data_IF_617390099078
#
_entry.id   IF_617390099078
#
_cell.length_a   1.000
_cell.length_b   1.000
_cell.length_c   1.000
_cell.angle_alpha   90.00
_cell.angle_beta   90.00
_cell.angle_gamma   90.00
#
_symmetry.space_group_name_H-M   'P 1'
#
loop_
_entity.id
_entity.type
_entity.pdbx_description
1 polymer ?
#
# COMPACT_ATOMS: atom_id res chain seq x y z
N UNK A 1 -15.91 21.11 7.78
CA UNK A 1 -14.82 21.05 7.00
C UNK A 1 -14.94 19.32 6.88
N UNK A 2 -15.66 19.26 5.57
CA UNK A 2 -15.80 17.74 5.32
C UNK A 2 -14.49 17.34 4.59
N UNK A 3 -13.99 16.38 5.40
CA UNK A 3 -12.51 15.64 4.83
C UNK A 3 -12.79 14.32 4.57
N UNK A 4 -11.68 13.69 3.77
CA UNK A 4 -11.85 12.42 3.69
C UNK A 4 -10.61 11.40 4.69
N UNK A 5 -10.54 9.67 4.76
CA UNK A 5 -9.56 9.23 5.33
C UNK A 5 -9.35 8.39 4.72
N UNK A 6 -8.16 7.75 4.41
CA UNK A 6 -7.23 6.83 3.80
C UNK A 6 -7.32 5.46 4.67
N UNK A 7 -7.31 4.39 4.19
CA UNK A 7 -6.85 3.02 4.06
C UNK A 7 -6.15 2.50 3.41
N UNK A 8 -5.13 1.61 3.92
CA UNK A 8 -3.87 1.31 2.81
C UNK A 8 -3.98 -0.50 3.32
N UNK A 9 -4.20 -1.61 2.77
CA UNK A 9 -4.19 -2.68 2.99
C UNK A 9 -2.96 -3.34 2.18
N UNK A 10 -2.52 -4.58 2.86
CA UNK A 10 -1.69 -5.40 1.61
C UNK A 10 -2.21 -6.74 1.89
N UNK A 11 -2.17 -7.22 0.43
CA UNK A 11 -2.23 -8.98 0.53
C UNK A 11 -0.91 -9.61 -0.36
N UNK A 12 -0.27 -10.05 -0.06
CA UNK A 12 -0.28 -10.68 1.34
C UNK A 12 0.27 -9.64 2.55
N UNK A 13 -0.19 -9.51 3.56
CA UNK A 13 1.16 -8.89 4.81
C UNK A 13 2.65 -9.30 4.96
N UNK A 14 2.58 -10.64 5.03
CA UNK A 14 4.02 -11.44 4.87
C UNK A 14 4.32 -12.22 3.54
N UNK A 15 5.32 -11.52 3.00
CA UNK A 15 5.80 -12.14 1.61
C UNK A 15 7.10 -12.36 1.64
N UNK A 16 7.46 -13.57 0.58
CA UNK A 16 8.45 -13.95 0.59
C UNK A 16 9.45 -12.99 -0.71
N UNK A 17 10.81 -12.19 -0.39
CA UNK A 17 11.19 -11.85 -1.53
C UNK A 17 11.34 -12.14 -2.68
N UNK A 18 11.07 -10.80 -4.00
CA UNK A 18 10.54 -11.39 -4.82
C UNK A 18 9.19 -11.64 -5.33
N UNK A 19 8.59 -11.85 -3.85
CA UNK A 19 7.15 -12.20 -4.45
C UNK A 19 6.25 -11.04 -4.34
N UNK A 20 4.78 -11.05 -5.22
CA UNK A 20 3.89 -9.66 -5.62
C UNK A 20 3.32 -9.56 -4.43
N UNK A 21 3.07 -8.40 -3.63
CA UNK A 21 2.27 -7.90 -2.53
C UNK A 21 1.51 -6.94 -3.99
N UNK A 22 -0.06 -7.23 -3.24
CA UNK A 22 -0.70 -6.18 -3.68
C UNK A 22 -1.31 -5.12 -2.78
N UNK A 23 -0.74 -3.52 -2.91
CA UNK A 23 -1.33 -3.26 -2.10
C UNK A 23 -2.84 -1.75 -2.57
N UNK A 24 -3.41 -2.18 -1.98
CA UNK A 24 -4.80 -1.30 -1.76
C UNK A 24 -5.26 -0.08 -1.09
N UNK A 25 -5.31 1.20 -1.73
CA UNK A 25 -5.33 2.76 -0.95
C UNK A 25 -7.11 3.01 -1.43
N UNK A 26 -7.76 2.52 0.22
CA UNK A 26 -9.52 2.73 -0.43
C UNK A 26 -9.38 4.56 0.31
N UNK A 27 -10.40 5.25 -0.20
CA UNK A 27 -10.77 6.69 0.75
C UNK A 27 -12.09 6.80 1.22
N UNK A 28 -12.35 7.00 1.91
CA UNK A 28 -13.72 7.31 2.67
C UNK A 28 -13.80 8.93 3.00
N UNK A 29 -15.40 9.10 2.95
CA UNK A 29 -15.89 10.32 3.55
C UNK A 29 -15.47 9.97 5.72
N UNK A 30 -15.00 11.10 5.97
CA UNK A 30 -14.83 11.45 6.90
C UNK A 30 -15.65 11.20 8.12
N UNK A 31 -16.81 11.91 7.85
CA UNK A 31 -18.07 12.11 8.74
C UNK A 31 -19.64 11.13 8.46
N UNK A 32 -19.07 9.83 7.22
CA UNK A 32 -19.93 9.00 7.22
C UNK A 32 -19.35 7.35 6.87
N UNK A 33 -18.20 7.40 6.52
CA UNK A 33 -17.57 6.29 6.25
C UNK A 33 -17.72 5.66 5.01
N UNK A 34 -18.25 6.37 3.82
CA UNK A 34 -19.08 6.25 2.83
C UNK A 34 -17.61 5.86 1.70
N UNK A 35 -17.55 5.33 1.17
CA UNK A 35 -16.36 5.31 0.01
C UNK A 35 -16.71 6.12 -0.97
N UNK A 36 -15.55 7.51 -1.08
CA UNK A 36 -15.21 7.77 -2.17
C UNK A 36 -14.68 7.93 -3.48
N UNK A 37 -15.19 8.26 -5.09
CA UNK A 37 -14.05 8.27 -5.84
C UNK A 37 -12.43 8.81 -5.89
N UNK A 38 -11.76 7.85 -6.33
CA UNK A 38 -10.37 8.10 -6.35
C UNK A 38 -10.18 8.72 -7.21
N UNK A 39 -8.98 10.34 -7.93
CA UNK A 39 -8.95 10.59 -8.75
C UNK A 39 -7.29 9.90 -9.06
N UNK A 40 -6.60 10.07 -8.16
CA UNK A 40 -5.30 9.74 -8.28
C UNK A 40 -4.71 9.00 -6.88
N UNK A 41 -4.14 8.10 -6.53
CA UNK A 41 -3.04 7.62 -5.83
C UNK A 41 -1.61 7.91 -5.95
N UNK A 42 -0.77 8.55 -4.83
CA UNK A 42 0.79 8.94 -4.17
C UNK A 42 1.02 7.48 -3.78
N UNK A 43 2.50 6.91 -4.06
CA UNK A 43 2.75 6.07 -3.51
C UNK A 43 4.20 6.02 -2.87
N UNK A 44 4.47 5.74 -1.72
CA UNK A 44 6.03 5.78 -1.25
C UNK A 44 6.11 4.21 -0.87
N UNK A 45 7.79 4.03 -0.95
CA UNK A 45 8.00 2.79 -0.11
C UNK A 45 9.35 3.25 0.84
N UNK A 46 9.43 3.42 1.80
CA UNK A 46 10.47 3.75 2.85
C UNK A 46 10.65 5.24 2.86
N UNK A 47 9.38 5.95 2.32
CA UNK A 47 9.02 7.63 1.99
C UNK A 47 10.26 7.76 0.55
N UNK A 48 10.38 7.11 0.26
CA UNK A 48 10.90 7.12 -1.58
C UNK A 48 9.45 6.87 -2.54
N UNK A 49 9.28 7.93 -3.39
CA UNK A 49 8.13 7.81 -4.63
C UNK A 49 8.46 6.51 -5.17
N UNK A 50 7.66 5.47 -5.06
CA UNK A 50 7.48 4.64 -6.43
C UNK A 50 6.38 4.75 -7.63
N UNK A 51 5.43 5.73 -7.29
CA UNK A 51 4.58 6.24 -8.12
C UNK A 51 3.48 7.13 -8.29
N UNK A 52 2.62 7.31 -9.22
CA UNK A 52 1.46 7.86 -9.11
C UNK A 52 0.24 7.16 -10.34
N UNK A 53 -0.81 6.58 -9.40
CA UNK A 53 -1.32 5.89 -10.47
C UNK A 53 -3.16 6.25 -10.19
N UNK A 54 -3.96 6.29 -11.48
CA UNK A 54 -5.22 6.35 -11.08
C UNK A 54 -6.59 5.33 -10.55
N UNK A 55 -6.05 3.87 -10.66
CA UNK A 55 -6.46 2.87 -9.80
C UNK A 55 -5.94 3.15 -8.52
N UNK A 56 -6.45 2.46 -7.77
CA UNK A 56 -6.13 2.43 -6.58
C UNK A 56 -5.69 1.70 -5.68
N UNK A 57 -5.42 1.01 -6.92
CA UNK A 57 -4.03 -0.95 -6.69
C UNK A 57 -2.65 -0.75 -7.25
N UNK A 58 -1.70 -1.10 -6.86
CA UNK A 58 -0.47 -1.48 -6.66
C UNK A 58 0.25 -3.04 -6.97
N UNK A 59 0.71 -3.10 -7.44
CA UNK A 59 2.27 -4.67 -7.31
C UNK A 59 3.34 -4.01 -6.81
N UNK A 60 4.05 -4.33 -5.81
CA UNK A 60 4.79 -4.35 -5.66
C UNK A 60 5.63 -5.67 -5.38
N UNK A 61 6.90 -5.64 -5.30
CA UNK A 61 8.05 -6.66 -4.84
C UNK A 61 9.32 -6.03 -4.12
N UNK A 62 9.82 -6.63 -3.17
CA UNK A 62 10.99 -6.22 -2.90
C UNK A 62 12.29 -7.54 -2.89
N UNK A 63 13.19 -6.98 -3.20
CA UNK A 63 14.76 -7.90 -3.49
C UNK A 63 15.39 -7.79 -1.97
N UNK A 64 15.02 -7.59 -1.30
CA UNK A 64 15.60 -7.58 0.14
C UNK A 64 14.61 -7.91 1.49
N UNK A 65 15.39 -8.66 2.86
CA UNK A 65 14.60 -8.95 3.65
C UNK A 65 14.32 -7.77 4.57
N UNK A 66 13.46 -7.96 5.42
CA UNK A 66 13.03 -7.19 6.05
C UNK A 66 11.24 -6.45 6.31
N UNK A 67 11.14 -5.27 7.07
CA UNK A 67 10.01 -4.83 6.98
C UNK A 67 10.02 -3.01 5.83
N UNK A 68 9.26 -3.14 4.67
CA UNK A 68 9.33 -2.03 4.45
C UNK A 68 8.01 -1.32 4.80
N UNK A 69 7.88 0.07 4.76
CA UNK A 69 6.75 0.65 5.13
C UNK A 69 6.55 1.34 3.58
N UNK A 70 4.94 1.25 3.47
CA UNK A 70 4.17 1.73 2.43
C UNK A 70 3.69 3.13 2.49
N UNK A 71 3.30 3.41 1.88
CA UNK A 71 2.65 5.14 1.98
C UNK A 71 1.64 5.32 0.36
N UNK A 72 0.51 5.38 1.12
CA UNK A 72 -0.71 5.92 -0.26
C UNK A 72 -0.99 7.24 0.42
N UNK A 73 -1.02 8.43 -0.40
CA UNK A 73 -2.02 9.14 -0.42
C UNK A 73 -2.77 9.05 -1.73
N UNK A 74 -4.31 9.14 -0.92
CA UNK A 74 -5.43 9.31 -2.03
C UNK A 74 -5.71 10.11 -2.25
N UNK A 75 -5.82 10.90 -3.41
CA UNK A 75 -6.21 12.05 -3.68
C UNK A 75 -7.92 11.96 -4.37
N UNK A 76 -9.25 12.74 -3.84
CA UNK A 76 -10.55 12.31 -4.58
C UNK A 76 -11.00 13.23 -5.46
N UNK A 77 -11.90 12.88 -6.21
CA UNK A 77 -12.40 13.75 -7.42
C UNK A 77 -12.35 15.35 -6.98
N UNK A 78 -12.62 16.09 -5.98
CA UNK A 78 -12.62 17.28 -5.59
C UNK A 78 -11.51 17.87 -5.10
N UNK A 79 -10.27 17.21 -5.15
CA UNK A 79 -8.96 17.62 -4.84
C UNK A 79 -8.38 17.18 -3.35
N UNK A 80 -9.26 16.27 -2.07
CA UNK A 80 -9.50 16.53 -1.37
C UNK A 80 -8.23 15.75 -1.14
N UNK A 81 -7.62 15.10 0.03
CA UNK A 81 -6.42 13.99 0.18
C UNK A 81 -6.13 13.64 1.35
N UNK A 82 -6.00 12.31 1.14
CA UNK A 82 -5.75 11.82 2.77
C UNK A 82 -4.51 10.61 2.62
N UNK A 83 -3.94 10.45 3.77
CA UNK A 83 -2.62 9.74 3.47
C UNK A 83 -2.60 8.23 4.94
N UNK A 84 -2.36 7.51 4.24
CA UNK A 84 -2.48 5.73 4.85
C UNK A 84 -0.91 5.32 4.74
N UNK A 85 -0.37 4.04 5.79
CA UNK A 85 0.40 3.72 6.11
C UNK A 85 0.39 2.19 6.35
N UNK A 86 0.97 1.58 5.95
CA UNK A 86 1.02 0.04 5.59
C UNK A 86 2.09 -0.63 5.98
N UNK A 87 2.88 -1.67 6.83
CA UNK A 87 4.32 -2.53 6.53
C UNK A 87 3.63 -3.48 6.48
N UNK A 88 4.98 -4.39 5.40
CA UNK A 88 4.90 -5.66 4.63
C UNK A 88 5.77 -5.83 5.32
N UNK A 89 6.00 -7.27 5.87
CA UNK A 89 7.46 -8.31 6.40
C UNK A 89 7.56 -8.97 4.97
N UNK A 90 8.92 -8.80 4.32
CA UNK A 90 9.49 -9.42 3.62
C UNK A 90 10.62 -10.51 4.17
N UNK A 91 10.72 -11.74 3.46
CA UNK A 91 11.75 -13.18 4.27
C UNK A 91 12.36 -14.00 3.34
N UNK A 92 13.08 -14.44 3.64
CA UNK A 92 13.51 -15.19 2.83
C UNK A 92 12.89 -16.87 2.45
N UNK A 93 12.48 -17.20 1.31
CA UNK A 93 12.77 -18.59 0.98
C UNK A 93 13.50 -19.63 2.48
N UNK A 94 13.20 -20.07 3.06
CA UNK A 94 13.72 -20.87 3.31
C UNK A 94 13.38 -22.38 3.20
N UNK A 95 13.76 -22.56 1.97
CA UNK A 95 13.77 -23.79 1.76
C UNK A 95 14.87 -24.75 2.21
N UNK A 96 14.35 -25.17 3.32
CA UNK A 96 15.68 -26.04 4.51
C UNK A 96 16.02 -26.83 3.44
N UNK A 97 17.48 -26.74 3.58
CA UNK A 97 18.58 -27.37 2.79
C UNK A 97 18.03 -28.59 3.84
N UNK A 98 17.47 -30.07 3.07
CA UNK A 98 17.24 -31.26 3.35
C UNK A 98 18.84 -31.39 3.75
N UNK A 99 19.36 -32.07 4.97
CA UNK A 99 20.58 -32.60 5.43
C UNK A 99 20.36 -34.33 4.68
N UNK A 100 21.06 -34.54 3.32
CA UNK A 100 21.24 -36.14 3.62
C UNK A 100 22.63 -36.34 3.61
#
# INVERSE_FOLDING_TARGET
MFGIVAYLSADPMKAVVNVTVTLECSAFEFANMTEVPIANVTWKADNMSIGVTQDNKINVTSATVGKTSYECTAVDVYGRNATAYEDVLYYENVTKGMCA
#
